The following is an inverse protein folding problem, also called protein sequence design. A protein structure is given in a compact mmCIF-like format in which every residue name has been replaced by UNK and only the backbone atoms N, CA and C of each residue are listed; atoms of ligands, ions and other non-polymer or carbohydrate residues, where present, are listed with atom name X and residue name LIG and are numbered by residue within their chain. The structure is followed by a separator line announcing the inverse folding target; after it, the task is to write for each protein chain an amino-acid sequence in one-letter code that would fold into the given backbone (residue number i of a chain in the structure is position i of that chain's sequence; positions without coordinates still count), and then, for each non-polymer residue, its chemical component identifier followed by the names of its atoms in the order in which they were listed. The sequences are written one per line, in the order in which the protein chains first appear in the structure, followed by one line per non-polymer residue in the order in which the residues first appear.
data_IF_809256961318
#
_entry.id   IF_809256961318
#
_cell.length_a   1.000
_cell.length_b   1.000
_cell.length_c   1.000
_cell.angle_alpha   90.00
_cell.angle_beta   90.00
_cell.angle_gamma   90.00
#
_symmetry.space_group_name_H-M   'P 1'
#
loop_
_entity.id
_entity.type
_entity.pdbx_description
1 polymer ?
#
# COMPACT_ATOMS: atom_id res chain seq x y z
N UNK A 1 11.26 2.49 6.45
CA UNK A 1 10.42 3.62 5.40
C UNK A 1 10.98 4.89 5.43
N UNK A 2 10.80 6.04 4.93
CA UNK A 2 11.85 6.87 4.98
C UNK A 2 11.21 8.28 5.74
N UNK A 3 9.88 8.25 6.77
CA UNK A 3 9.64 8.96 7.99
C UNK A 3 10.85 8.13 8.96
N UNK A 4 10.75 7.01 8.92
CA UNK A 4 11.47 6.07 10.27
C UNK A 4 12.90 6.91 10.09
N UNK A 5 13.69 6.69 8.56
CA UNK A 5 14.89 7.21 8.54
C UNK A 5 14.75 8.33 8.95
N UNK A 6 13.64 9.50 9.05
CA UNK A 6 13.97 10.85 8.86
C UNK A 6 13.62 11.06 11.11
N UNK A 7 12.76 10.33 11.27
CA UNK A 7 12.78 9.94 12.62
C UNK A 7 13.89 9.50 13.57
N UNK A 8 14.90 9.06 13.19
CA UNK A 8 16.01 8.53 13.80
C UNK A 8 15.80 7.15 13.85
N UNK A 9 14.75 6.37 13.88
CA UNK A 9 14.73 5.22 14.67
C UNK A 9 15.87 4.27 14.25
N UNK A 10 16.36 4.41 12.64
CA UNK A 10 16.95 3.51 11.71
C UNK A 10 18.29 2.96 11.78
N UNK A 11 19.15 4.03 12.01
CA UNK A 11 20.84 3.71 12.34
C UNK A 11 21.40 4.81 13.19
N UNK A 12 22.19 4.45 14.77
CA UNK A 12 22.42 4.50 15.25
C UNK A 12 22.81 6.13 15.53
N UNK A 13 21.92 6.30 16.51
CA UNK A 13 22.27 7.72 17.14
C UNK A 13 22.98 9.35 16.92
N UNK A 14 22.60 9.61 15.72
CA UNK A 14 22.43 11.07 15.66
C UNK A 14 21.06 11.84 15.60
N UNK A 15 20.30 12.69 16.65
CA UNK A 15 19.22 13.32 16.88
C UNK A 15 18.36 13.66 15.23
N UNK A 16 17.32 13.27 15.19
CA UNK A 16 16.42 14.29 14.15
C UNK A 16 17.30 14.48 13.17
N UNK A 17 17.44 13.73 12.02
CA UNK A 17 18.57 14.37 10.55
C UNK A 17 17.90 15.41 9.89
N UNK A 18 16.55 15.17 9.87
CA UNK A 18 15.82 16.64 9.18
C UNK A 18 14.36 16.62 9.95
N UNK A 19 14.40 17.21 11.31
CA UNK A 19 12.80 17.46 11.50
C UNK A 19 12.08 18.09 10.79
N UNK A 20 12.86 19.29 10.07
CA UNK A 20 11.63 19.99 9.19
C UNK A 20 10.60 18.87 7.88
N UNK A 21 11.89 17.89 7.48
CA UNK A 21 11.14 17.40 6.45
C UNK A 21 10.19 16.37 6.88
N UNK A 22 10.28 15.61 8.73
CA UNK A 22 9.89 14.58 8.80
C UNK A 22 8.58 15.38 9.16
N UNK A 23 8.45 16.50 9.71
CA UNK A 23 6.97 17.29 10.05
C UNK A 23 6.54 17.60 8.78
N UNK A 24 7.45 17.90 7.44
CA UNK A 24 6.62 17.97 6.49
C UNK A 24 6.13 17.01 5.76
N UNK A 25 6.25 15.51 5.69
CA UNK A 25 6.22 14.42 5.26
C UNK A 25 4.74 13.76 6.22
N UNK A 26 5.23 14.15 7.29
CA UNK A 26 4.04 14.01 8.36
C UNK A 26 2.70 14.59 7.69
N UNK A 27 2.83 15.94 7.55
CA UNK A 27 1.71 16.69 7.35
C UNK A 27 1.04 16.91 6.20
N UNK A 28 1.99 15.99 4.93
CA UNK A 28 1.16 16.24 3.57
C UNK A 28 0.70 14.30 3.80
N UNK A 29 1.32 13.38 4.79
CA UNK A 29 0.45 12.34 5.01
C UNK A 29 -0.94 12.00 5.40
N UNK A 30 -0.87 12.82 6.80
CA UNK A 30 -2.15 13.72 7.05
C UNK A 30 -2.99 14.20 6.54
N UNK A 31 -2.75 14.93 5.34
CA UNK A 31 -3.77 16.27 4.79
C UNK A 31 -3.60 15.96 3.57
N UNK A 32 -2.96 15.05 2.67
CA UNK A 32 -3.42 14.95 1.50
C UNK A 32 -3.44 13.78 0.98
N UNK A 33 -4.47 13.67 -0.11
CA UNK A 33 -4.61 12.05 -0.70
C UNK A 33 -3.33 11.59 -1.60
N UNK A 34 -3.35 10.17 -1.37
CA UNK A 34 -2.70 9.19 -1.89
C UNK A 34 -3.28 8.75 -3.37
N UNK A 35 -4.60 9.13 -3.39
CA UNK A 35 -4.88 8.41 -4.70
C UNK A 35 -3.97 8.98 -6.30
N UNK A 36 -3.80 10.18 -6.16
CA UNK A 36 -2.53 10.26 -6.97
C UNK A 36 -1.20 10.00 -6.12
N UNK A 37 -0.40 9.31 -6.53
CA UNK A 37 0.99 9.20 -6.13
C UNK A 37 2.11 10.02 -6.75
N UNK A 38 1.69 10.48 -8.12
CA UNK A 38 2.78 11.41 -8.84
C UNK A 38 2.64 12.60 -8.21
N UNK A 39 0.74 13.06 -8.52
CA UNK A 39 0.51 14.84 -7.91
C UNK A 39 0.84 14.55 -6.70
N UNK A 40 0.75 13.57 -5.11
CA UNK A 40 1.01 14.10 -4.40
C UNK A 40 2.63 13.87 -4.32
N UNK A 41 3.57 13.58 -4.14
CA UNK A 41 4.50 13.74 -4.60
C UNK A 41 5.14 14.68 -5.36
N UNK A 42 4.96 15.36 -6.44
CA UNK A 42 5.34 16.51 -6.83
C UNK A 42 4.64 17.84 -5.79
N UNK A 43 3.56 17.68 -4.96
CA UNK A 43 3.29 18.75 -4.01
C UNK A 43 3.95 18.75 -3.29
N UNK A 44 4.67 17.46 -2.48
CA UNK A 44 5.38 16.96 -1.04
C UNK A 44 7.10 17.66 -1.54
N UNK A 45 7.34 17.03 -2.89
CA UNK A 45 8.71 17.69 -3.56
C UNK A 45 8.92 19.02 -3.66
N UNK A 46 7.73 19.98 -4.28
CA UNK A 46 7.55 21.68 -3.96
C UNK A 46 8.04 22.29 -2.70
N UNK A 47 7.61 21.26 -1.80
CA UNK A 47 7.67 21.96 -0.43
C UNK A 47 8.70 21.83 0.64
N UNK A 48 9.12 20.21 0.24
CA UNK A 48 10.34 19.79 0.69
C UNK A 48 11.35 18.92 -0.67
N UNK A 49 11.99 19.65 -1.52
CA UNK A 49 13.02 19.33 -2.53
C UNK A 49 13.56 17.38 -1.74
N UNK A 50 14.17 17.77 -0.73
CA UNK A 50 15.06 16.84 -0.09
C UNK A 50 14.44 15.31 0.20
N UNK A 51 13.13 15.81 1.10
CA UNK A 51 12.22 14.54 1.24
C UNK A 51 11.51 13.73 -0.06
N UNK A 52 10.91 14.58 -0.91
CA UNK A 52 10.61 14.01 -2.57
C UNK A 52 11.83 13.41 -3.46
N UNK A 53 13.06 13.90 -3.23
CA UNK A 53 13.79 13.01 -4.01
C UNK A 53 14.19 11.51 -3.27
N UNK A 54 14.58 11.55 -1.91
CA UNK A 54 14.18 10.22 -0.87
C UNK A 54 13.36 9.67 -1.11
N UNK A 55 12.04 10.12 -1.51
CA UNK A 55 10.96 8.77 -1.41
C UNK A 55 11.03 8.06 -2.81
N UNK A 56 11.33 9.17 -4.12
CA UNK A 56 11.34 8.64 -5.21
C UNK A 56 12.23 7.46 -5.50
N UNK A 57 13.61 7.76 -4.56
CA UNK A 57 14.49 6.65 -4.74
C UNK A 57 14.31 5.56 -4.35
N UNK A 58 13.86 5.69 -3.10
CA UNK A 58 13.51 4.84 -2.10
C UNK A 58 12.19 3.78 -2.48
N UNK A 59 11.07 4.49 -2.99
CA UNK A 59 9.97 3.43 -3.76
C UNK A 59 10.77 3.24 -4.68
N UNK A 60 11.13 3.48 -5.59
CA UNK A 60 12.19 2.60 -7.07
C UNK A 60 12.93 1.25 -6.41
N UNK A 61 13.47 2.12 -5.50
CA UNK A 61 14.35 0.70 -4.74
C UNK A 61 13.29 -0.66 -4.53
N UNK A 62 12.70 -0.28 -3.62
CA UNK A 62 11.83 -0.98 -3.10
C UNK A 62 11.29 -1.50 -4.36
N UNK A 63 10.47 -1.11 -4.77
CA UNK A 63 9.60 -1.77 -6.27
C UNK A 63 10.70 -2.75 -7.08
N UNK A 64 12.00 -2.58 -7.13
CA UNK A 64 12.36 -2.84 -7.91
C UNK A 64 13.62 -4.19 -7.06
N UNK A 65 13.54 -4.24 -5.76
CA UNK A 65 14.61 -4.71 -5.17
C UNK A 65 14.08 -6.14 -4.11
N UNK A 66 13.24 -4.93 -3.36
CA UNK A 66 12.37 -5.66 -2.24
C UNK A 66 11.34 -6.31 -1.95
N UNK A 67 10.62 -5.82 -2.90
CA UNK A 67 8.93 -6.49 -3.16
C UNK A 67 9.12 -7.49 -3.60
N UNK A 68 8.51 -8.21 -3.26
CA UNK A 68 7.91 -9.74 -3.56
C UNK A 68 6.76 -10.20 -4.45
N UNK A 69 7.17 -9.45 -5.96
CA UNK A 69 6.35 -9.71 -6.88
C UNK A 69 5.89 -10.57 -7.18
N UNK A 70 6.47 -12.21 -6.98
CA UNK A 70 5.99 -13.41 -7.15
C UNK A 70 5.52 -13.84 -5.93
N UNK A 71 5.78 -13.14 -5.08
CA UNK A 71 4.74 -13.76 -3.62
C UNK A 71 3.43 -13.02 -3.99
N UNK A 72 3.12 -11.73 -4.19
CA UNK A 72 2.14 -10.76 -4.58
C UNK A 72 1.29 -12.13 -5.49
N UNK A 73 1.98 -12.08 -6.85
CA UNK A 73 0.98 -13.03 -7.70
C UNK A 73 0.59 -14.40 -7.14
N UNK A 74 1.38 -15.42 -6.71
CA UNK A 74 0.73 -16.22 -5.95
C UNK A 74 -0.06 -16.11 -5.06
N UNK A 75 -0.19 -15.47 -3.87
CA UNK A 75 -1.11 -15.17 -2.98
C UNK A 75 -2.35 -14.49 -3.74
N UNK A 76 -2.55 -13.43 -5.05
CA UNK A 76 -3.95 -12.92 -5.50
C UNK A 76 -4.36 -14.53 -6.44
N UNK A 77 -3.31 -15.44 -7.24
CA UNK A 77 -3.93 -16.16 -8.10
C UNK A 77 -4.51 -16.92 -6.76
N UNK A 78 -4.23 -17.35 -5.71
CA UNK A 78 -4.84 -18.39 -4.33
C UNK A 78 -6.34 -18.07 -3.76
N UNK A 79 -6.54 -16.46 -3.57
CA UNK A 79 -7.38 -15.74 -3.05
C UNK A 79 -8.29 -15.51 -3.90
N UNK A 80 -8.19 -14.91 -5.36
CA UNK A 80 -9.33 -15.60 -6.30
C UNK A 80 -9.70 -16.42 -6.72
N UNK A 81 -8.47 -17.86 -6.90
CA UNK A 81 -9.77 -19.20 -6.78
C UNK A 81 -10.55 -19.37 -5.27
N UNK A 82 -10.14 -19.36 -3.97
CA UNK A 82 -10.96 -19.37 -3.36
C UNK A 82 -11.92 -18.76 -3.28
N UNK A 83 -12.23 -17.69 -3.46
CA UNK A 83 -13.01 -16.55 -3.83
C UNK A 83 -14.09 -16.74 -4.12
N UNK A 84 -13.80 -17.28 -5.22
CA UNK A 84 -14.24 -17.80 -6.66
C UNK A 84 -15.11 -18.87 -6.29
N UNK A 85 -14.51 -19.72 -5.66
CA UNK A 85 -15.11 -21.12 -5.30
C UNK A 85 -16.30 -21.05 -4.10
N UNK A 86 -15.69 -20.08 -3.32
CA UNK A 86 -16.92 -19.35 -2.09
C UNK A 86 -17.71 -19.33 -2.77
N UNK A 87 -17.95 -18.14 -4.16
CA UNK A 87 -19.07 -17.66 -4.02
C UNK A 87 -19.78 -18.34 -5.07
N UNK A 88 -19.13 -19.15 -5.90
CA UNK A 88 -20.28 -20.35 -6.89
C UNK A 88 -20.97 -21.78 -5.27
N UNK A 89 -19.98 -21.67 -4.50
CA UNK A 89 -21.10 -23.14 -3.24
C UNK A 89 -22.12 -21.96 -2.83
N UNK A 90 -21.54 -20.58 -2.40
CA UNK A 90 -23.25 -19.85 -2.02
C UNK A 90 -23.84 -19.63 -3.27
N UNK A 91 -23.77 -19.38 -4.28
CA UNK A 91 -24.42 -19.40 -5.44
C UNK A 91 -25.56 -20.82 -5.77
N UNK A 92 -24.84 -21.53 -5.95
CA UNK A 92 -25.17 -23.21 -6.01
C UNK A 92 -25.95 -23.40 -4.77
N UNK A 93 -25.81 -23.48 -3.52
CA UNK A 93 -26.87 -23.43 -2.16
C UNK A 93 -28.31 -22.88 -2.00
N UNK A 94 -28.22 -21.50 -2.79
CA UNK A 94 -29.03 -20.44 -3.20
C UNK A 94 -30.06 -21.04 -3.99
N UNK A 95 -29.47 -21.77 -5.27
CA UNK A 95 -29.77 -21.81 -6.25
C UNK A 95 -30.89 -23.25 -6.25
N UNK A 96 -30.52 -23.87 -5.96
CA UNK A 96 -30.75 -25.14 -5.31
C UNK A 96 -31.87 -25.26 -3.98
N UNK A 97 -31.49 -24.55 -3.12
CA UNK A 97 -32.53 -24.42 -1.62
C UNK A 97 -33.82 -23.78 -2.34
N UNK A 98 -33.90 -22.72 -3.29
CA UNK A 98 -34.88 -22.41 -3.79
C UNK A 98 -35.34 -23.53 -5.23
N UNK A 99 -34.81 -24.10 -5.42
CA UNK A 99 -35.66 -25.23 -6.09
C UNK A 99 -36.28 -26.48 -5.28
N UNK A 100 -36.22 -26.60 -4.66
CA UNK A 100 -36.43 -27.57 -3.41
C UNK A 100 -38.53 -26.67 -2.78
N UNK A 101 -38.06 -26.05 -2.92
CA UNK A 101 -39.27 -24.90 -1.93
C UNK A 101 -40.36 -24.73 -3.43
N UNK A 102 -39.92 -24.87 -4.25
CA UNK A 102 -41.04 -25.00 -5.80
C UNK A 102 -41.18 -26.40 -5.73
N UNK A 103 -40.78 -26.96 -5.73
CA UNK A 103 -41.56 -28.17 -5.74
C UNK A 103 -42.40 -29.06 -4.44
N UNK A 104 -42.45 -28.29 -3.70
CA UNK A 104 -43.73 -28.41 -2.25
C UNK A 104 -44.78 -27.45 -2.47
#
# INVERSE_FOLDING_TARGET
AVLAQMSGSGRGALGAYNAEGYRALEYALENESLRDADAWLLKLTKANNLVGVRIAETRLAYASTDFEWDKLKELTLDQLQTGNEKTMRTAAAETFGRSIEKEE
#
